data_IF_024161824536
#
_entry.id   IF_024161824536
#
_cell.length_a   1.000
_cell.length_b   1.000
_cell.length_c   1.000
_cell.angle_alpha   90.00
_cell.angle_beta   90.00
_cell.angle_gamma   90.00
#
_symmetry.space_group_name_H-M   'P 1'
#
loop_
_entity.id
_entity.type
_entity.pdbx_description
1 polymer ?
#
# COMPACT_ATOMS: atom_id res chain seq x y z
N UNK A 1 -10.02 -8.78 -5.22
CA UNK A 1 -9.57 -9.14 -6.95
C UNK A 1 -7.94 -8.41 -7.14
N UNK A 2 -7.04 -9.44 -6.81
CA UNK A 2 -6.16 -10.11 -7.87
C UNK A 2 -6.30 -9.71 -9.18
N UNK A 3 -4.74 -9.79 -9.91
CA UNK A 3 -4.38 -9.04 -11.22
C UNK A 3 -4.02 -10.62 -12.28
N UNK A 4 -4.33 -10.74 -12.81
CA UNK A 4 -4.69 -11.61 -13.90
C UNK A 4 -3.73 -11.29 -14.77
N UNK A 5 -1.89 -12.27 -15.11
CA UNK A 5 -1.24 -12.18 -15.65
C UNK A 5 -1.21 -13.67 -16.61
N UNK A 6 -1.62 -14.25 -18.16
CA UNK A 6 -1.29 -15.03 -18.46
C UNK A 6 -0.35 -16.74 -17.47
N UNK A 7 -0.80 -17.43 -17.28
CA UNK A 7 -0.05 -18.44 -16.17
C UNK A 7 -0.30 -17.94 -14.23
N UNK A 8 -1.68 -17.66 -14.58
CA UNK A 8 -2.12 -16.62 -13.74
C UNK A 8 -2.59 -17.37 -12.16
N UNK A 9 -1.33 -16.60 -11.29
CA UNK A 9 -1.06 -16.85 -9.67
C UNK A 9 -0.65 -15.67 -9.39
N UNK A 10 -1.72 -15.14 -8.36
CA UNK A 10 -1.33 -14.23 -7.34
C UNK A 10 -0.01 -14.37 -6.79
N UNK A 11 0.83 -12.86 -6.93
CA UNK A 11 2.59 -12.97 -6.01
C UNK A 11 1.64 -11.93 -4.16
N UNK A 12 2.05 -13.17 -2.96
CA UNK A 12 1.31 -12.03 -2.09
C UNK A 12 2.81 -11.29 -1.55
N UNK A 13 2.36 -9.94 -2.16
CA UNK A 13 3.56 -8.63 -2.01
C UNK A 13 3.63 -8.68 -0.31
N UNK A 14 2.93 -8.45 0.19
CA UNK A 14 2.87 -8.06 1.94
C UNK A 14 1.58 -9.19 2.33
N UNK A 15 1.62 -9.48 3.68
CA UNK A 15 0.34 -9.01 4.53
C UNK A 15 0.28 -8.35 5.37
N UNK A 16 -0.91 -7.84 5.93
CA UNK A 16 -0.65 -6.36 6.44
C UNK A 16 -2.06 -6.91 7.66
N UNK A 17 -1.36 -6.70 8.98
CA UNK A 17 -1.71 -6.70 10.06
C UNK A 17 -2.32 -5.61 11.25
N UNK A 18 -3.14 -5.71 12.15
CA UNK A 18 -3.57 -4.44 13.59
C UNK A 18 -2.06 -3.25 12.90
N UNK A 19 -2.49 -1.88 13.39
CA UNK A 19 -1.78 -0.93 13.16
C UNK A 19 -0.70 -0.80 12.20
N UNK A 20 -1.06 -1.98 11.02
CA UNK A 20 -0.43 -1.10 9.44
C UNK A 20 -1.28 -0.80 8.59
N UNK A 21 -1.07 0.14 7.77
CA UNK A 21 -1.94 1.29 6.33
C UNK A 21 -1.37 0.15 5.41
N UNK A 22 -2.19 1.13 4.33
CA UNK A 22 -1.48 0.60 2.81
C UNK A 22 -2.73 2.24 2.06
N UNK A 23 -2.51 2.50 0.66
CA UNK A 23 -3.26 3.45 -0.11
C UNK A 23 -1.97 4.64 -0.18
N UNK A 24 -0.44 4.64 0.81
CA UNK A 24 0.41 5.46 1.05
C UNK A 24 1.26 5.94 -0.46
N UNK A 25 1.29 4.85 -1.08
CA UNK A 25 1.82 4.69 -2.38
C UNK A 25 1.23 5.32 -3.42
N UNK A 26 -0.32 5.22 -3.29
CA UNK A 26 -0.81 6.09 -4.40
C UNK A 26 -1.18 7.87 -3.89
N UNK A 27 -1.16 7.95 -2.83
CA UNK A 27 -0.74 9.67 -2.66
C UNK A 27 0.34 10.18 -2.77
N UNK A 28 1.15 9.12 -2.58
CA UNK A 28 2.65 10.15 -3.02
C UNK A 28 3.26 10.02 -4.71
N UNK A 29 3.29 8.49 -5.24
CA UNK A 29 4.03 8.70 -6.62
C UNK A 29 3.05 9.14 -7.49
N UNK A 30 1.85 9.03 -7.72
CA UNK A 30 0.98 9.47 -8.31
C UNK A 30 0.61 8.77 -9.70
N UNK A 31 0.77 7.34 -9.37
CA UNK A 31 0.62 6.01 -10.27
C UNK A 31 -0.76 5.21 -9.77
N UNK A 32 -1.60 5.06 -10.20
CA UNK A 32 -2.65 4.20 -10.18
C UNK A 32 -2.63 2.93 -9.97
N UNK A 33 -2.98 2.26 -8.60
CA UNK A 33 -3.24 1.00 -8.04
C UNK A 33 -1.89 -0.03 -8.96
N UNK A 34 -0.47 -0.16 -7.99
CA UNK A 34 0.53 -1.03 -8.04
C UNK A 34 -0.26 -2.33 -7.77
N UNK A 35 -0.94 -2.59 -6.74
CA UNK A 35 -1.83 -3.81 -6.26
C UNK A 35 -2.59 -3.78 -5.52
N UNK A 36 -3.77 -5.11 -5.66
CA UNK A 36 -5.03 -5.10 -5.09
C UNK A 36 -4.54 -5.16 -3.55
N UNK A 37 -5.91 -4.71 -2.79
CA UNK A 37 -5.37 -5.29 -1.48
C UNK A 37 -6.75 -6.10 -0.98
N UNK A 38 -6.65 -7.25 -0.09
CA UNK A 38 -7.76 -7.79 -0.25
C UNK A 38 -7.70 -8.38 1.26
N UNK A 39 -9.10 -8.25 1.86
CA UNK A 39 -9.55 -8.86 3.23
C UNK A 39 -8.66 -10.36 2.82
N UNK A 40 -8.31 -10.95 4.48
CA UNK A 40 -8.24 -11.93 4.36
C UNK A 40 -8.99 -13.31 4.77
N UNK A 41 -8.56 -14.20 4.47
CA UNK A 41 -9.58 -15.38 3.88
C UNK A 41 -10.08 -15.82 5.77
N UNK A 42 -8.71 -15.84 6.54
CA UNK A 42 -8.77 -16.27 7.75
C UNK A 42 -9.84 -15.32 8.72
N UNK A 43 -10.50 -14.09 8.41
CA UNK A 43 -11.45 -12.97 9.04
C UNK A 43 -11.71 -12.13 8.96
N UNK A 44 -12.90 -11.38 9.47
CA UNK A 44 -13.23 -10.08 9.48
C UNK A 44 -12.37 -8.88 9.57
N UNK A 45 -12.19 -8.17 8.34
CA UNK A 45 -10.88 -6.92 8.75
C UNK A 45 -11.62 -5.56 8.97
N UNK A 46 -11.21 -4.79 9.78
CA UNK A 46 -11.68 -3.42 10.02
C UNK A 46 -10.84 -2.33 9.77
N UNK A 47 -11.14 -1.94 9.03
CA UNK A 47 -10.22 -0.23 8.70
C UNK A 47 -10.67 0.91 8.78
N UNK A 48 -9.55 1.88 9.44
CA UNK A 48 -10.28 3.19 9.38
C UNK A 48 -9.79 3.60 8.34
N UNK A 49 -10.45 4.42 7.36
CA UNK A 49 -10.46 5.22 6.23
C UNK A 49 -10.87 6.56 6.35
N UNK A 50 -9.41 7.18 4.98
CA UNK A 50 -9.30 8.73 5.49
C UNK A 50 -9.27 8.80 4.05
N UNK A 51 -9.80 9.89 3.14
CA UNK A 51 -9.44 10.38 2.30
C UNK A 51 -8.37 11.53 1.93
N UNK A 52 -8.05 10.97 0.64
CA UNK A 52 -6.80 12.34 -0.09
C UNK A 52 -6.60 13.65 0.60
N UNK A 53 -8.03 14.13 0.47
CA UNK A 53 -8.04 15.52 0.65
C UNK A 53 -8.02 15.98 2.47
N UNK A 54 -8.45 15.22 3.44
CA UNK A 54 -8.26 14.98 4.88
C UNK A 54 -6.83 14.70 5.11
N UNK A 55 -6.10 14.00 4.34
CA UNK A 55 -4.98 13.40 4.74
C UNK A 55 -3.93 14.43 4.65
N UNK A 56 -3.55 14.75 3.35
CA UNK A 56 -3.03 16.11 2.86
C UNK A 56 -3.33 17.54 3.51
N UNK A 57 -4.61 17.70 4.07
CA UNK A 57 -5.10 18.30 5.35
C UNK A 57 -3.93 18.45 6.29
N UNK A 58 -3.88 16.79 6.90
CA UNK A 58 -3.57 16.34 7.97
C UNK A 58 -1.90 16.53 8.15
N UNK A 59 -1.27 16.11 7.22
CA UNK A 59 0.00 15.76 6.73
C UNK A 59 0.54 17.53 7.07
N UNK A 60 -0.30 19.00 6.27
CA UNK A 60 -0.05 19.91 5.70
C UNK A 60 0.33 20.69 7.53
N UNK A 61 0.21 19.92 8.51
CA UNK A 61 0.21 20.42 10.02
C UNK A 61 1.09 20.10 10.56
N UNK A 62 2.30 19.20 9.70
CA UNK A 62 3.29 18.46 10.38
C UNK A 62 3.97 17.71 9.23
N UNK A 63 5.21 19.02 9.13
CA UNK A 63 6.40 18.70 7.96
C UNK A 63 7.04 17.26 8.47
N UNK A 64 7.30 16.75 10.02
CA UNK A 64 7.87 15.57 10.41
C UNK A 64 7.03 14.60 10.11
N UNK A 65 5.61 14.49 10.09
CA UNK A 65 4.58 13.55 9.69
C UNK A 65 4.90 13.39 8.06
N UNK A 66 4.75 14.52 7.51
CA UNK A 66 4.78 14.14 6.08
C UNK A 66 6.34 13.38 5.67
N UNK A 67 7.11 14.01 6.02
CA UNK A 67 8.36 13.15 5.66
C UNK A 67 8.19 11.96 5.99
N UNK A 68 8.18 10.99 7.38
CA UNK A 68 7.90 10.06 7.80
C UNK A 68 6.84 9.12 6.80
N UNK A 69 5.82 9.95 6.26
CA UNK A 69 4.97 9.05 5.25
C UNK A 69 5.75 8.64 3.85
N UNK A 70 6.38 9.90 3.04
CA UNK A 70 7.07 9.64 2.26
C UNK A 70 8.25 8.57 2.20
N UNK A 71 9.20 8.76 3.17
CA UNK A 71 10.19 7.82 3.33
C UNK A 71 9.49 6.14 3.34
N UNK A 72 8.26 6.17 4.26
CA UNK A 72 8.00 4.81 4.39
C UNK A 72 7.33 4.43 2.81
N UNK A 73 6.71 5.50 1.96
CA UNK A 73 6.21 5.13 0.95
C UNK A 73 7.40 4.59 -0.55
N UNK A 74 8.42 5.35 -0.13
CA UNK A 74 9.42 4.72 -0.74
C UNK A 74 10.23 3.41 -0.89
N UNK A 75 10.37 2.95 0.57
CA UNK A 75 10.58 1.65 0.97
C UNK A 75 9.60 0.60 0.81
N UNK A 76 8.79 1.11 0.52
CA UNK A 76 7.63 0.07 0.24
C UNK A 76 7.51 -0.26 -1.45
N UNK A 77 7.88 1.15 -2.28
CA UNK A 77 7.50 0.92 -3.23
C UNK A 77 9.07 -0.05 -4.22
N UNK A 78 10.36 -0.07 -2.96
CA UNK A 78 11.49 -0.58 -3.16
C UNK A 78 10.73 -2.27 -3.16
N UNK A 79 10.67 -2.81 -2.00
CA UNK A 79 10.11 -3.85 -1.27
C UNK A 79 9.48 -4.50 -2.72
N UNK A 80 7.96 -3.89 -3.25
CA UNK A 80 7.36 -4.12 -3.87
C UNK A 80 7.85 -4.39 -5.55
N UNK A 81 8.72 -3.60 -5.53
CA UNK A 81 10.02 -4.03 -7.21
C UNK A 81 10.71 -5.46 -7.09
N UNK A 82 11.41 -5.02 -5.83
CA UNK A 82 12.29 -6.36 -5.53
C UNK A 82 11.12 -7.19 -5.69
N UNK A 83 10.08 -7.75 -4.98
CA UNK A 83 9.39 -8.94 -5.34
C UNK A 83 8.67 -9.53 -6.58
N UNK A 84 8.77 -8.27 -7.23
CA UNK A 84 7.67 -8.30 -8.53
C UNK A 84 9.12 -9.27 -9.89
N UNK A 85 10.50 -9.34 -9.00
CA UNK A 85 11.98 -9.58 -9.98
C UNK A 85 11.98 -11.16 -9.42
N UNK A 86 11.88 -11.87 -8.68
CA UNK A 86 11.96 -12.99 -8.01
C UNK A 86 11.24 -13.85 -8.08
N UNK A 87 11.58 -14.87 -9.42
CA UNK A 87 10.73 -16.51 -9.20
C UNK A 87 10.51 -16.65 -7.80
N UNK A 88 9.49 -16.82 -7.69
CA UNK A 88 9.32 -18.04 -6.00
C UNK A 88 9.14 -19.45 -7.37
#
# INVERSE_FOLDING_TARGET
MVLPRPNLSDVIAVQLGPGKYFGEMEFFHERRNRASVRASEAGSVEVLAINYDQFDKLLNQSEATREMFHQYADIREEENIRRRGVPV
#
